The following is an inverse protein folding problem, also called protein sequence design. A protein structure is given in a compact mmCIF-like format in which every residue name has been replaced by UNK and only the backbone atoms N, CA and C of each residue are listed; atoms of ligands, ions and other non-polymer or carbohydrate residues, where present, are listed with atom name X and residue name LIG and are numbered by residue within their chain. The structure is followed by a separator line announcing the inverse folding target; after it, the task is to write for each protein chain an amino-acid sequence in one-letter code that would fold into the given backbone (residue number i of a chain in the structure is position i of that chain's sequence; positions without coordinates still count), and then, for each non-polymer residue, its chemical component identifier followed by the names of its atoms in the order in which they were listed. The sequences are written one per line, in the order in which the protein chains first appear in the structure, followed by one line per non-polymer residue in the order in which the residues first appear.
data_IF_581258339915
#
_entry.id   IF_581258339915
#
_cell.length_a   1.000
_cell.length_b   1.000
_cell.length_c   1.000
_cell.angle_alpha   90.00
_cell.angle_beta   90.00
_cell.angle_gamma   90.00
#
_symmetry.space_group_name_H-M   'P 1'
#
loop_
_entity.id
_entity.type
_entity.pdbx_description
1 polymer ?
#
# COMPACT_ATOMS: atom_id res chain seq x y z
N UNK A 1 -10.80 -12.97 12.72
CA UNK A 1 -11.34 -11.34 13.15
C UNK A 1 -10.85 -10.68 12.06
N UNK A 2 -11.94 -9.66 11.38
CA UNK A 2 -11.53 -8.94 10.19
C UNK A 2 -10.56 -7.76 11.06
N UNK A 3 -9.78 -7.48 9.97
CA UNK A 3 -8.72 -6.42 10.29
C UNK A 3 -9.15 -4.91 9.59
N UNK A 4 -9.39 -5.44 8.17
CA UNK A 4 -10.75 -4.21 7.50
C UNK A 4 -12.04 -4.64 6.87
N UNK A 5 -13.05 -4.06 7.24
CA UNK A 5 -14.24 -4.46 6.13
C UNK A 5 -14.91 -2.86 5.38
N UNK A 6 -15.28 -3.24 4.67
CA UNK A 6 -15.86 -1.56 3.72
C UNK A 6 -16.96 -2.41 3.77
N UNK A 7 -18.22 -1.48 3.57
CA UNK A 7 -19.31 -1.68 4.03
C UNK A 7 -20.26 -1.14 2.80
N UNK A 8 -20.70 -1.28 1.60
CA UNK A 8 -21.53 -0.26 1.01
C UNK A 8 -20.80 0.79 0.53
N UNK A 9 -19.31 0.50 0.28
CA UNK A 9 -18.47 1.65 -0.37
C UNK A 9 -19.02 2.37 -2.13
N UNK A 10 -19.16 3.38 -1.83
CA UNK A 10 -19.27 4.00 -3.39
C UNK A 10 -18.69 5.37 -3.97
N UNK A 11 -18.11 5.60 -4.60
CA UNK A 11 -17.19 6.57 -5.03
C UNK A 11 -17.44 7.12 -6.55
N UNK A 12 -17.90 8.41 -6.88
CA UNK A 12 -18.13 9.17 -8.07
C UNK A 12 -16.95 10.70 -8.26
N UNK A 13 -16.91 10.68 -9.62
CA UNK A 13 -15.66 11.47 -9.71
C UNK A 13 -16.48 12.18 -10.80
N UNK A 14 -16.62 14.26 -10.33
CA UNK A 14 -16.77 14.66 -11.70
C UNK A 14 -16.04 14.87 -12.39
N UNK A 15 -16.31 15.01 -13.61
CA UNK A 15 -15.61 15.11 -14.88
C UNK A 15 -16.45 16.28 -16.00
N UNK A 16 -16.09 16.71 -16.50
CA UNK A 16 -16.43 17.73 -18.11
C UNK A 16 -17.57 17.41 -18.48
N UNK A 17 -17.64 15.97 -18.39
CA UNK A 17 -18.92 15.08 -19.21
C UNK A 17 -19.71 14.91 -18.12
N UNK A 18 -19.76 14.80 -16.88
CA UNK A 18 -20.71 14.48 -16.07
C UNK A 18 -20.01 13.76 -15.32
N UNK A 19 -21.11 13.17 -14.27
CA UNK A 19 -20.59 12.27 -12.80
C UNK A 19 -20.25 11.24 -13.55
N UNK A 20 -18.74 10.34 -13.30
CA UNK A 20 -18.43 9.18 -13.57
C UNK A 20 -18.45 8.12 -11.76
N UNK A 21 -19.28 7.65 -12.35
CA UNK A 21 -19.03 6.24 -10.72
C UNK A 21 -18.22 5.33 -11.40
N UNK A 22 -16.55 4.94 -10.44
CA UNK A 22 -15.67 4.25 -10.28
C UNK A 22 -16.02 3.03 -9.35
N UNK A 23 -16.72 3.56 -8.27
CA UNK A 23 -16.72 2.19 -7.03
C UNK A 23 -18.55 1.90 -7.28
N UNK A 24 -19.15 1.40 -6.61
CA UNK A 24 -20.83 0.68 -6.94
C UNK A 24 -21.05 0.15 -5.72
N UNK A 25 -21.37 0.18 -4.09
CA UNK A 25 -21.73 -0.42 -3.27
C UNK A 25 -20.75 -1.91 -3.34
N UNK A 26 -19.66 -1.36 -3.20
CA UNK A 26 -18.49 -2.20 -3.35
C UNK A 26 -18.67 -3.07 -1.36
N UNK A 27 -18.19 -4.35 -1.34
CA UNK A 27 -18.21 -4.71 0.06
C UNK A 27 -16.72 -5.83 0.28
N UNK A 28 -16.24 -5.44 0.58
CA UNK A 28 -14.90 -5.99 1.24
C UNK A 28 -14.65 -6.45 2.43
N UNK A 29 -14.00 -7.91 2.49
CA UNK A 29 -13.14 -8.17 4.32
C UNK A 29 -12.14 -8.37 3.79
N UNK A 30 -11.59 -7.77 4.72
CA UNK A 30 -9.67 -8.57 5.15
C UNK A 30 -9.50 -9.40 6.54
N UNK A 31 -8.74 -10.15 6.53
CA UNK A 31 -8.78 -10.64 7.87
C UNK A 31 -7.08 -10.08 8.34
N UNK A 32 -6.66 -10.25 9.75
CA UNK A 32 -5.41 -10.58 10.04
C UNK A 32 -4.46 -10.83 9.65
N UNK A 33 -2.83 -10.51 9.03
CA UNK A 33 -2.30 -11.54 8.56
C UNK A 33 -2.61 -12.12 7.49
N UNK A 34 -3.14 -11.45 6.50
CA UNK A 34 -3.92 -11.54 5.34
C UNK A 34 -3.07 -10.68 3.83
N UNK A 35 -2.28 -11.55 3.22
CA UNK A 35 -1.56 -10.93 2.07
C UNK A 35 -3.17 -10.64 0.86
N UNK A 36 -3.32 -10.01 0.22
CA UNK A 36 -4.43 -9.78 -0.87
C UNK A 36 -3.89 -9.08 -2.26
N UNK A 37 -4.22 -9.69 -3.57
CA UNK A 37 -3.51 -9.15 -4.55
C UNK A 37 -4.60 -9.12 -5.11
N UNK A 38 -4.64 -7.29 -5.46
CA UNK A 38 -5.68 -6.52 -6.49
C UNK A 38 -5.20 -6.53 -8.01
N UNK A 39 -5.67 -6.90 -8.62
CA UNK A 39 -5.72 -7.21 -10.40
C UNK A 39 -6.67 -6.35 -11.26
N UNK A 40 -5.99 -6.10 -12.45
CA UNK A 40 -7.01 -5.51 -12.94
C UNK A 40 -6.36 -4.74 -14.42
N UNK A 41 -7.39 -4.51 -15.36
CA UNK A 41 -6.46 -3.33 -16.55
C UNK A 41 -6.55 -1.53 -15.62
N UNK A 42 -6.14 -0.88 -16.02
CA UNK A 42 -5.57 0.54 -15.93
C UNK A 42 -7.20 1.15 -15.71
N UNK A 43 -7.65 1.89 -15.17
CA UNK A 43 -8.65 2.61 -14.78
C UNK A 43 -9.89 2.08 -14.47
N UNK A 44 -9.89 0.31 -13.75
CA UNK A 44 -10.80 -0.50 -13.21
C UNK A 44 -10.72 0.16 -11.77
N UNK A 45 -10.16 1.28 -11.21
CA UNK A 45 -10.48 1.76 -9.54
C UNK A 45 -9.15 0.92 -8.82
N UNK A 46 -8.64 0.14 -8.84
CA UNK A 46 -7.81 -0.18 -7.90
C UNK A 46 -7.06 0.77 -6.72
N UNK A 47 -6.22 1.95 -7.68
CA UNK A 47 -6.22 2.87 -6.52
C UNK A 47 -7.19 3.83 -6.31
N UNK A 48 -8.22 4.33 -6.58
CA UNK A 48 -9.67 4.73 -6.37
C UNK A 48 -9.77 3.62 -4.65
N UNK A 49 -10.08 2.69 -4.76
CA UNK A 49 -9.90 1.68 -3.28
C UNK A 49 -8.92 1.64 -2.87
N UNK A 50 -7.58 1.57 -3.01
CA UNK A 50 -6.30 2.07 -2.44
C UNK A 50 -6.36 3.49 -1.32
N UNK A 51 -6.68 4.40 -2.18
CA UNK A 51 -6.99 5.51 -1.68
C UNK A 51 -8.33 5.41 -0.51
N UNK A 52 -9.14 5.16 -1.01
CA UNK A 52 -10.84 5.17 0.03
C UNK A 52 -9.90 4.37 1.30
N UNK A 53 -9.82 3.09 1.08
CA UNK A 53 -8.77 2.48 2.33
C UNK A 53 -7.90 3.44 3.47
N UNK A 54 -6.56 3.70 2.78
CA UNK A 54 -5.72 4.76 2.87
C UNK A 54 -6.41 5.95 3.62
N UNK A 55 -7.45 6.74 3.04
CA UNK A 55 -8.02 7.65 3.65
C UNK A 55 -7.34 8.63 3.00
N UNK A 56 -6.50 8.51 1.80
CA UNK A 56 -6.16 9.63 0.81
C UNK A 56 -7.34 10.37 -0.19
N UNK A 57 -8.41 9.66 0.01
CA UNK A 57 -9.61 10.16 -0.53
C UNK A 57 -10.57 9.87 0.19
N UNK A 58 -11.92 10.59 0.25
CA UNK A 58 -13.31 10.02 1.08
C UNK A 58 -14.64 9.25 -0.29
N UNK A 59 -15.16 8.40 0.55
CA UNK A 59 -16.31 7.66 -0.33
C UNK A 59 -17.53 8.55 -0.28
N UNK A 60 -17.95 8.43 -1.32
CA UNK A 60 -19.56 9.15 -1.59
C UNK A 60 -20.66 8.74 -0.53
N UNK A 61 -20.24 7.48 -0.15
CA UNK A 61 -21.41 6.55 0.62
C UNK A 61 -20.72 5.56 1.27
N UNK A 62 -20.93 4.90 2.48
CA UNK A 62 -20.80 3.28 2.78
C UNK A 62 -20.12 3.50 3.77
N UNK A 63 -19.12 2.54 4.89
CA UNK A 63 -18.56 2.81 6.31
C UNK A 63 -17.47 2.09 5.88
N UNK A 64 -16.30 2.41 6.61
CA UNK A 64 -14.67 1.28 6.49
C UNK A 64 -14.82 1.42 7.85
N UNK A 65 -14.45 0.38 8.63
CA UNK A 65 -14.42 -0.32 9.80
C UNK A 65 -12.64 -0.70 9.46
N UNK A 66 -12.14 -0.67 10.83
CA UNK A 66 -10.45 -0.75 10.58
C UNK A 66 -10.45 -1.17 12.42
N UNK A 67 -9.90 -2.77 12.42
CA UNK A 67 -9.85 -3.69 13.78
C UNK A 67 -11.16 -3.39 14.78
N UNK A 68 -12.16 -3.60 13.80
CA UNK A 68 -13.91 -3.53 14.14
C UNK A 68 -13.81 -2.15 14.62
N UNK A 69 -13.40 -1.42 14.42
CA UNK A 69 -13.85 0.08 14.65
C UNK A 69 -14.64 1.30 13.82
N UNK A 70 -15.40 1.92 13.19
CA UNK A 70 -15.82 2.78 12.22
C UNK A 70 -14.91 3.72 11.61
N UNK A 71 -14.21 4.06 11.30
CA UNK A 71 -13.43 4.91 10.54
C UNK A 71 -14.27 6.10 10.10
N UNK A 72 -14.03 7.31 11.76
CA UNK A 72 -14.39 8.38 11.51
C UNK A 72 -13.51 9.62 10.77
N UNK A 73 -12.09 8.98 11.08
CA UNK A 73 -10.79 10.60 10.58
C UNK A 73 -10.28 9.54 10.07
N UNK A 74 -9.50 9.10 8.67
CA UNK A 74 -9.02 8.12 8.31
C UNK A 74 -7.28 9.10 8.46
N UNK A 75 -7.26 10.24 8.70
CA UNK A 75 -5.83 10.37 9.21
C UNK A 75 -5.13 10.06 10.36
N UNK A 76 -6.12 9.56 11.26
CA UNK A 76 -5.60 9.33 12.46
C UNK A 76 -4.85 7.17 12.24
N UNK A 77 -5.69 6.69 11.16
CA UNK A 77 -4.99 5.15 11.31
C UNK A 77 -3.75 5.93 9.66
N UNK A 78 -3.80 6.41 9.24
CA UNK A 78 -2.56 6.51 8.41
C UNK A 78 -1.51 7.26 8.97
N UNK A 79 -1.62 7.30 10.61
CA UNK A 79 -0.12 7.57 11.24
C UNK A 79 0.66 6.95 11.63
N UNK A 80 -0.12 5.89 12.18
CA UNK A 80 0.57 4.60 12.68
C UNK A 80 -0.22 2.90 11.75
N UNK A 81 -1.04 2.64 11.72
CA UNK A 81 -1.77 2.05 11.32
C UNK A 81 -2.27 1.36 9.70
N UNK A 82 -1.73 2.29 9.42
CA UNK A 82 -1.39 1.88 7.70
C UNK A 82 -0.13 2.47 6.97
N UNK A 83 0.74 1.39 6.52
CA UNK A 83 1.58 2.03 5.53
C UNK A 83 1.12 1.77 4.31
N UNK A 84 1.77 2.93 3.45
CA UNK A 84 1.86 2.86 2.27
C UNK A 84 2.96 3.38 1.12
N UNK A 85 2.53 2.32 -0.16
CA UNK A 85 3.85 2.32 -1.26
C UNK A 85 3.38 2.70 -1.89
N UNK A 86 3.26 3.82 -3.06
CA UNK A 86 2.82 4.72 -3.71
C UNK A 86 3.74 3.75 -5.27
N UNK A 87 2.46 4.06 -6.41
CA UNK A 87 3.55 3.67 -7.91
C UNK A 87 5.01 4.27 -7.83
N UNK A 88 4.81 5.82 -7.21
CA UNK A 88 5.84 6.89 -7.42
C UNK A 88 6.82 6.49 -6.15
N UNK A 89 8.27 6.93 -6.47
CA UNK A 89 8.90 6.52 -4.78
C UNK A 89 8.66 7.52 -3.66
N UNK A 90 8.07 9.34 -4.28
CA UNK A 90 8.28 10.49 -3.44
C UNK A 90 9.40 10.47 -2.50
N UNK A 91 10.66 10.42 -2.98
CA UNK A 91 11.38 10.44 -1.87
C UNK A 91 11.62 11.85 -1.80
N UNK A 92 11.80 12.67 -1.31
CA UNK A 92 12.35 13.94 -1.24
C UNK A 92 13.90 14.21 -1.81
N UNK A 93 14.19 14.37 -3.14
CA UNK A 93 15.67 14.47 -3.19
C UNK A 93 16.92 15.55 -2.52
N UNK A 94 16.39 16.51 -1.67
CA UNK A 94 17.20 17.17 -1.17
C UNK A 94 17.73 16.57 0.38
N UNK A 95 16.73 15.29 1.03
CA UNK A 95 17.31 14.40 1.92
C UNK A 95 17.69 13.15 1.73
N UNK A 96 18.83 13.09 2.60
CA UNK A 96 19.15 11.39 2.46
C UNK A 96 18.46 10.24 3.05
N UNK A 97 18.69 9.02 2.60
CA UNK A 97 17.50 8.00 2.92
C UNK A 97 16.85 8.31 4.68
N UNK A 98 17.96 8.59 5.14
CA UNK A 98 17.89 8.48 6.57
C UNK A 98 16.51 9.24 6.86
N UNK A 99 16.85 10.63 6.60
CA UNK A 99 15.53 11.79 7.17
C UNK A 99 14.65 11.59 6.08
N UNK A 100 14.71 10.77 4.77
CA UNK A 100 13.21 10.40 3.69
C UNK A 100 12.22 9.29 4.74
N UNK A 101 13.50 8.43 5.54
CA UNK A 101 12.36 7.78 6.63
C UNK A 101 12.23 8.32 7.78
N UNK A 102 12.54 8.96 8.27
CA UNK A 102 12.44 10.15 9.28
C UNK A 102 11.21 11.16 9.36
N UNK A 103 10.90 11.13 8.11
CA UNK A 103 9.68 11.78 7.70
C UNK A 103 7.66 10.98 7.94
N UNK A 104 8.39 9.90 8.33
CA UNK A 104 7.29 8.83 9.02
C UNK A 104 7.46 8.66 10.08
N UNK A 105 8.32 8.64 10.67
CA UNK A 105 9.43 8.18 12.15
C UNK A 105 10.33 9.18 12.73
N UNK A 106 10.00 9.97 14.01
CA UNK A 106 11.02 10.40 14.61
C UNK A 106 11.80 9.75 15.70
N UNK A 107 11.65 8.13 15.67
CA UNK A 107 12.65 7.43 16.29
C UNK A 107 13.25 7.11 15.79
N UNK A 108 14.88 7.10 16.18
CA UNK A 108 15.85 6.62 15.16
C UNK A 108 16.30 5.53 15.36
N UNK A 109 15.97 5.15 16.77
CA UNK A 109 16.38 3.38 16.79
C UNK A 109 15.60 2.58 15.89
N UNK A 110 14.22 2.63 15.48
CA UNK A 110 13.23 2.16 14.76
C UNK A 110 13.85 2.12 13.35
N UNK A 111 14.44 3.34 13.51
CA UNK A 111 14.72 3.53 11.63
C UNK A 111 16.06 2.99 11.10
N UNK A 112 16.64 2.86 12.23
CA UNK A 112 18.21 2.15 12.76
C UNK A 112 17.87 0.27 12.04
N UNK A 113 17.08 0.12 13.38
CA UNK A 113 16.50 -1.18 13.00
C UNK A 113 15.51 -1.55 11.56
N UNK A 114 14.76 -0.94 11.06
CA UNK A 114 14.38 -0.83 9.62
C UNK A 114 15.49 -1.10 8.58
N UNK A 115 16.31 -0.28 8.57
CA UNK A 115 17.71 -0.05 7.72
C UNK A 115 18.30 -1.62 7.97
N UNK A 116 18.44 -1.78 8.82
CA UNK A 116 19.03 -3.10 8.99
C UNK A 116 18.51 -4.21 8.49
N UNK A 117 17.27 -4.34 9.00
CA UNK A 117 16.80 -5.19 8.40
C UNK A 117 16.68 -5.23 7.04
N UNK A 118 16.37 -4.47 6.72
CA UNK A 118 16.21 -4.45 4.58
C UNK A 118 18.09 -4.21 3.71
N UNK A 119 19.32 -4.55 4.96
CA UNK A 119 20.71 -4.59 4.87
C UNK A 119 20.70 -2.97 3.76
N UNK A 120 20.28 -1.96 4.62
CA UNK A 120 20.47 -0.90 3.84
C UNK A 120 20.97 0.12 4.53
N UNK A 121 22.08 -0.10 5.74
CA UNK A 121 23.02 0.51 6.67
C UNK A 121 23.37 1.06 5.77
N UNK A 122 24.06 1.03 5.00
CA UNK A 122 25.08 1.45 4.15
C UNK A 122 24.48 2.81 3.17
N UNK A 123 23.33 2.46 2.83
CA UNK A 123 22.95 3.55 1.99
C UNK A 123 22.07 4.61 3.01
N UNK A 124 22.06 4.36 4.12
CA UNK A 124 21.57 5.92 5.17
C UNK A 124 22.21 7.39 5.10
N UNK A 125 23.06 7.48 4.11
CA UNK A 125 23.46 8.65 4.01
C UNK A 125 23.80 9.35 2.58
N UNK A 126 23.09 8.29 1.62
CA UNK A 126 23.18 8.83 0.46
C UNK A 126 21.58 9.28 -0.13
N UNK A 127 21.47 10.26 -0.97
CA UNK A 127 20.66 10.81 -1.80
C UNK A 127 19.79 9.78 -2.73
N UNK A 128 18.54 10.12 -2.85
CA UNK A 128 17.67 9.35 -3.82
C UNK A 128 18.29 9.25 -5.29
N UNK A 129 18.75 10.18 -5.77
CA UNK A 129 20.08 10.24 -7.03
C UNK A 129 20.65 9.59 -6.92
N UNK A 130 21.35 8.88 -6.40
CA UNK A 130 22.23 7.63 -6.12
C UNK A 130 21.97 6.47 -6.15
N UNK A 131 20.74 6.44 -6.23
CA UNK A 131 19.81 4.82 -5.53
C UNK A 131 19.72 4.36 -7.74
N UNK A 132 19.48 3.00 -7.74
CA UNK A 132 18.88 2.31 -8.44
C UNK A 132 17.64 2.31 -8.00
N UNK A 133 16.71 2.10 -9.05
CA UNK A 133 15.03 2.29 -8.80
C UNK A 133 14.68 1.03 -7.49
N UNK A 134 15.49 -0.17 -8.13
CA UNK A 134 15.30 -1.46 -7.05
C UNK A 134 15.67 -0.39 -5.64
N UNK A 135 16.41 -0.33 -5.68
CA UNK A 135 17.00 0.57 -3.47
C UNK A 135 15.56 1.71 -3.72
N UNK A 136 15.96 2.47 -4.15
CA UNK A 136 14.54 3.56 -4.22
C UNK A 136 13.49 2.88 -3.76
N UNK A 137 12.70 1.16 -4.23
CA UNK A 137 11.87 0.83 -3.98
C UNK A 137 11.98 0.51 -2.66
N UNK A 138 13.07 -0.16 -1.80
CA UNK A 138 13.22 -0.84 -0.71
C UNK A 138 13.70 0.53 0.18
N UNK A 139 13.55 1.52 0.21
CA UNK A 139 13.49 3.00 0.84
C UNK A 139 12.41 2.78 1.21
N UNK A 140 11.54 3.13 0.09
CA UNK A 140 9.71 2.99 0.16
C UNK A 140 9.62 2.22 0.78
N UNK A 141 9.47 0.65 1.18
CA UNK A 141 9.41 -0.20 1.83
C UNK A 141 9.61 -0.05 3.50
N UNK A 142 11.02 0.38 3.38
CA UNK A 142 11.60 0.64 4.45
C UNK A 142 10.60 2.23 5.34
N UNK A 143 10.32 3.03 4.33
CA UNK A 143 9.68 4.16 5.10
C UNK A 143 8.17 3.68 5.49
N UNK A 144 7.31 2.68 4.59
CA UNK A 144 5.95 2.27 5.08
C UNK A 144 5.81 1.19 6.47
N UNK A 145 7.17 0.81 6.27
CA UNK A 145 7.26 -0.28 7.53
C UNK A 145 7.94 0.05 9.15
N UNK A 146 8.54 1.73 9.40
CA UNK A 146 9.21 2.20 10.47
C UNK A 146 8.29 1.80 11.13
N UNK A 147 6.66 2.20 11.82
CA UNK A 147 5.83 2.32 12.90
C UNK A 147 5.30 1.26 12.61
N UNK A 148 5.51 0.58 12.08
CA UNK A 148 5.24 -1.31 12.52
C UNK A 148 3.70 -1.40 12.33
N UNK A 149 3.23 -0.67 11.29
CA UNK A 149 1.74 -0.58 10.54
C UNK A 149 0.82 -2.15 11.08
N UNK A 150 -0.33 -2.51 10.77
CA UNK A 150 -1.16 -3.39 11.06
C UNK A 150 -1.54 -4.03 9.14
N UNK A 151 -1.71 -2.89 8.57
CA UNK A 151 -2.00 -2.84 6.78
C UNK A 151 -0.49 -2.59 6.37
N UNK A 152 -0.51 -2.86 4.90
CA UNK A 152 0.30 -2.54 4.18
C UNK A 152 -0.16 -2.06 3.15
N UNK A 153 -0.47 -1.13 2.21
CA UNK A 153 -1.04 -0.79 1.18
C UNK A 153 0.43 -0.35 -0.50
N UNK A 154 -0.27 -1.36 -1.02
CA UNK A 154 1.00 -1.06 -2.04
C UNK A 154 0.49 -0.81 -3.65
N UNK A 155 0.54 0.21 -3.99
CA UNK A 155 -0.30 0.70 -5.74
C UNK A 155 1.18 0.39 -6.85
N UNK A 156 1.21 -0.29 -6.99
CA UNK A 156 2.13 -0.71 -8.38
C UNK A 156 3.41 -0.99 -8.16
N UNK A 157 3.99 -1.56 -7.18
CA UNK A 157 5.46 -1.23 -6.30
C UNK A 157 6.14 -1.84 -7.47
N UNK A 158 5.89 -2.22 -8.52
CA UNK A 158 7.24 -2.74 -9.19
C UNK A 158 7.02 -2.28 -10.66
N UNK A 159 6.34 -1.15 -10.71
CA UNK A 159 6.15 -0.32 -12.07
C UNK A 159 7.38 -0.25 -13.06
N UNK A 160 7.91 0.16 -12.25
CA UNK A 160 9.68 0.62 -12.78
C UNK A 160 10.55 -0.44 -12.43
N UNK A 161 10.39 -1.37 -12.63
CA UNK A 161 11.56 -2.07 -12.01
C UNK A 161 11.21 -3.86 -13.32
N UNK A 162 12.70 -4.07 -13.48
CA UNK A 162 12.50 -4.95 -14.78
C UNK A 162 12.00 -6.78 -13.70
N UNK A 163 11.95 -7.81 -14.57
CA UNK A 163 11.07 -8.66 -13.33
C UNK A 163 11.75 -9.65 -12.26
N UNK A 164 12.95 -9.43 -12.38
CA UNK A 164 13.80 -9.75 -11.53
C UNK A 164 13.97 -8.68 -10.23
N UNK A 165 13.99 -7.80 -10.40
CA UNK A 165 13.76 -7.09 -9.09
C UNK A 165 12.40 -6.31 -8.86
N UNK A 166 11.21 -6.77 -9.55
CA UNK A 166 10.03 -6.41 -9.23
C UNK A 166 9.75 -7.75 -8.06
N UNK A 167 10.48 -9.18 -8.41
CA UNK A 167 9.79 -10.63 -7.83
C UNK A 167 10.66 -10.09 -6.66
N UNK A 168 11.89 -9.41 -6.59
CA UNK A 168 12.81 -9.26 -5.14
C UNK A 168 11.65 -8.17 -4.42
N UNK A 169 11.19 -7.23 -5.10
CA UNK A 169 10.54 -6.65 -4.16
C UNK A 169 9.16 -7.16 -3.59
N UNK A 170 8.31 -7.74 -4.51
CA UNK A 170 7.80 -8.38 -3.68
C UNK A 170 7.48 -9.66 -2.88
N UNK A 171 8.36 -9.78 -3.08
CA UNK A 171 9.38 -11.11 -2.28
C UNK A 171 9.39 -10.42 -0.25
N UNK A 172 10.09 -9.48 -0.77
CA UNK A 172 10.89 -8.02 0.40
C UNK A 172 9.37 -7.79 1.13
N UNK A 173 8.06 -7.55 0.50
CA UNK A 173 6.90 -7.12 1.11
C UNK A 173 6.26 -8.51 1.52
N UNK A 174 6.09 -9.42 1.43
CA UNK A 174 5.70 -10.63 1.75
C UNK A 174 6.34 -11.11 2.65
N UNK A 175 7.72 -11.35 2.84
CA UNK A 175 8.36 -11.68 4.13
C UNK A 175 8.49 -10.77 5.12
N UNK A 176 7.76 -9.46 4.93
CA UNK A 176 7.56 -8.65 5.70
C UNK A 176 6.48 -8.46 6.66
N UNK A 177 5.19 -8.91 5.63
CA UNK A 177 4.26 -9.32 6.03
C UNK A 177 4.28 -10.47 7.18
N UNK A 178 5.04 -11.54 6.84
CA UNK A 178 5.26 -12.49 7.82
C UNK A 178 5.77 -12.38 9.24
N UNK A 179 6.99 -11.68 9.21
CA UNK A 179 7.91 -10.81 10.37
C UNK A 179 7.72 -9.87 10.73
N UNK A 180 6.55 -8.93 10.83
CA UNK A 180 6.10 -7.94 11.45
C UNK A 180 4.62 -8.10 11.60
N UNK A 181 3.18 -9.40 11.33
CA UNK A 181 2.45 -9.54 11.41
C UNK A 181 1.39 -9.08 10.91
N UNK A 182 1.86 -8.28 9.57
CA UNK A 182 0.72 -7.70 9.17
C UNK A 182 0.30 -8.44 8.07
N UNK A 183 -1.08 -7.10 7.53
CA UNK A 183 -1.48 -8.11 6.37
C UNK A 183 -1.33 -6.88 5.39
N UNK A 184 -1.91 -7.22 3.69
CA UNK A 184 -1.03 -6.72 2.64
C UNK A 184 -2.33 -6.55 1.53
N UNK A 185 -2.32 -5.35 1.18
CA UNK A 185 -3.17 -5.29 -0.27
C UNK A 185 -1.99 -4.70 -1.30
N UNK A 186 -1.61 -5.05 -2.41
CA UNK A 186 -0.89 -5.03 -3.64
C UNK A 186 -1.74 -5.15 -4.42
N UNK A 187 -1.72 -3.71 -5.22
CA UNK A 187 -2.43 -3.22 -6.74
C UNK A 187 -1.30 -3.76 -7.70
N UNK A 188 -1.69 -4.83 -8.40
CA UNK A 188 -0.61 -4.69 -9.68
C UNK A 188 -1.45 -5.03 -11.01
N UNK A 189 -0.85 -4.95 -11.92
CA UNK A 189 -1.26 -5.53 -13.58
C UNK A 189 -0.54 -7.03 -13.87
N UNK A 190 0.74 -6.89 -13.14
CA UNK A 190 1.57 -8.22 -13.54
C UNK A 190 0.54 -9.42 -12.74
N UNK A 191 -0.14 -10.18 -13.36
CA UNK A 191 -1.02 -11.40 -12.51
C UNK A 191 -0.12 -13.05 -11.91
N UNK A 192 0.82 -12.44 -12.64
CA UNK A 192 2.19 -13.67 -12.20
C UNK A 192 2.36 -13.63 -11.20
N UNK A 193 2.58 -12.90 -10.37
CA UNK A 193 2.05 -12.61 -8.52
C UNK A 193 1.12 -12.99 -8.42
N UNK A 194 0.09 -13.38 -8.70
CA UNK A 194 -1.18 -13.70 -8.13
C UNK A 194 -0.88 -15.28 -7.23
N UNK A 195 -0.15 -16.31 -7.40
CA UNK A 195 0.30 -17.71 -6.83
C UNK A 195 0.65 -16.96 -5.48
N UNK A 196 1.30 -15.96 -5.53
CA UNK A 196 1.81 -15.89 -4.18
C UNK A 196 0.93 -15.31 -2.68
N UNK A 197 -0.53 -15.07 -2.92
CA UNK A 197 -1.25 -14.68 -2.08
C UNK A 197 -2.31 -14.97 -1.27
N UNK A 198 -2.50 -14.92 -0.49
CA UNK A 198 -3.81 -15.66 0.47
C UNK A 198 -5.33 -15.51 -0.49
N UNK A 199 -5.47 -14.41 -1.28
CA UNK A 199 -6.73 -14.35 -1.66
C UNK A 199 -6.31 -13.01 -2.77
N UNK A 200 -7.02 -13.25 -4.11
CA UNK A 200 -6.79 -12.41 -4.82
C UNK A 200 -8.37 -11.71 -5.82
N UNK A 201 -8.56 -10.34 -5.90
CA UNK A 201 -9.47 -9.89 -6.67
C UNK A 201 -9.12 -9.04 -7.46
N UNK A 202 -10.74 -8.72 -8.60
CA UNK A 202 -10.45 -7.79 -9.81
C UNK A 202 -11.60 -6.73 -9.28
N UNK A 203 -11.44 -5.97 -9.79
CA UNK A 203 -12.61 -4.54 -10.00
C UNK A 203 -13.32 -5.05 -11.17
N UNK A 204 -14.54 -5.10 -11.50
CA UNK A 204 -15.41 -5.72 -12.79
C UNK A 204 -16.63 -4.86 -12.31
N UNK A 205 -17.29 -4.26 -13.22
CA UNK A 205 -18.43 -3.35 -13.19
C UNK A 205 -18.48 -2.62 -12.21
N UNK A 206 -17.71 -1.79 -11.95
CA UNK A 206 -17.62 -0.97 -10.48
C UNK A 206 -17.67 -1.73 -9.01
N UNK A 207 -17.73 -3.10 -9.09
CA UNK A 207 -17.96 -4.07 -7.92
C UNK A 207 -16.27 -5.26 -7.53
N UNK A 208 -15.91 -5.23 -6.56
CA UNK A 208 -14.97 -6.16 -6.78
C UNK A 208 -15.67 -7.48 -6.21
N UNK A 209 -14.93 -8.97 -7.05
CA UNK A 209 -15.06 -9.96 -7.30
C UNK A 209 -13.66 -10.82 -6.83
N UNK A 210 -13.41 -11.69 -5.92
CA UNK A 210 -13.02 -12.57 -5.65
C UNK A 210 -12.62 -13.77 -6.68
N UNK A 211 -11.56 -14.07 -6.75
CA UNK A 211 -11.22 -14.99 -7.91
C UNK A 211 -10.22 -16.06 -7.61
#
# INVERSE_FOLDING_TARGET
MSLLELKNISKSYLSKVGNFQVIDKLNLSINHNQNIFLFGPSGCGKSTLLNLISGLDNSDSGDIYFDGKLVKNHFDLLKDDIGIIFQDHYLISELNIFDNIKLKSSDTKKIGKILSYFKMGHLKFKYPNQLSNGQKQRVCVARSLVNSPKLLIADEPTSYLDKENAKLVIDLILNSSKKFNLSTIIASHDISFRPLFDKSYTIEDKSIIEC
#
